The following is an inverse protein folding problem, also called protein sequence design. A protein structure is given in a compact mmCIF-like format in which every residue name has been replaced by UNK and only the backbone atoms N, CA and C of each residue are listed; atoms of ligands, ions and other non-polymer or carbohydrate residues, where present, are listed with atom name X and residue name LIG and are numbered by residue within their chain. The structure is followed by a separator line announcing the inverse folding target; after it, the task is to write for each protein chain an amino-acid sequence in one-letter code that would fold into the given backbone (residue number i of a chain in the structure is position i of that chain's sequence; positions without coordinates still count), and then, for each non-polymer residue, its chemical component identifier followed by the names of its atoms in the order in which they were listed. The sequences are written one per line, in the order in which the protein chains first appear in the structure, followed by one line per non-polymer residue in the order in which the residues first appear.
data_IF_364912209535
#
_entry.id   IF_364912209535
#
_cell.length_a   1.000
_cell.length_b   1.000
_cell.length_c   1.000
_cell.angle_alpha   90.00
_cell.angle_beta   90.00
_cell.angle_gamma   90.00
#
_symmetry.space_group_name_H-M   'P 1'
#
loop_
_entity.id
_entity.type
_entity.pdbx_description
1 polymer ?
#
# COMPACT_ATOMS: atom_id res chain seq x y z
N UNK A 1 41.30 10.54 49.91
CA UNK A 1 40.33 9.00 49.92
C UNK A 1 38.97 10.09 48.61
N UNK A 2 39.78 9.82 47.46
CA UNK A 2 39.36 10.98 46.34
C UNK A 2 38.64 9.92 45.52
N UNK A 3 37.20 9.66 45.74
CA UNK A 3 35.93 9.21 44.82
C UNK A 3 36.17 9.62 43.41
N UNK A 4 36.44 8.87 42.38
CA UNK A 4 36.24 8.82 40.89
C UNK A 4 34.74 8.62 40.54
N UNK A 5 34.30 9.70 40.02
CA UNK A 5 32.87 10.07 39.77
C UNK A 5 33.06 9.84 38.16
N UNK A 6 32.63 8.32 37.43
CA UNK A 6 32.89 7.82 36.40
C UNK A 6 31.29 8.58 35.47
N UNK A 7 31.80 9.53 34.96
CA UNK A 7 30.92 10.33 33.67
C UNK A 7 30.53 9.65 32.49
N UNK A 8 29.13 9.26 32.27
CA UNK A 8 28.34 8.35 31.63
C UNK A 8 28.29 9.36 30.33
N UNK A 9 28.29 9.28 29.53
CA UNK A 9 28.44 10.20 27.80
C UNK A 9 26.85 9.93 27.60
N UNK A 10 26.50 11.39 28.22
CA UNK A 10 24.97 11.54 27.41
C UNK A 10 24.78 10.80 26.01
N UNK A 11 24.07 9.82 26.09
CA UNK A 11 22.75 9.51 25.00
C UNK A 11 22.63 10.11 24.02
N UNK A 12 22.79 10.76 23.44
CA UNK A 12 22.04 12.36 22.63
C UNK A 12 20.91 11.78 21.90
N UNK A 13 19.87 11.63 23.11
CA UNK A 13 18.48 11.35 22.04
C UNK A 13 18.05 11.53 20.54
N UNK A 14 19.03 10.91 19.25
CA UNK A 14 18.36 11.47 18.41
C UNK A 14 16.80 11.07 18.35
N UNK A 15 15.64 11.87 18.45
CA UNK A 15 14.54 11.47 18.27
C UNK A 15 13.93 11.63 16.86
N UNK A 16 14.36 10.29 16.43
CA UNK A 16 13.59 10.10 15.04
C UNK A 16 12.43 11.07 14.99
N UNK A 17 12.68 11.98 14.29
CA UNK A 17 11.08 12.61 13.79
C UNK A 17 10.19 11.79 13.30
N UNK A 18 9.56 10.57 13.09
CA UNK A 18 9.06 10.25 12.51
C UNK A 18 7.84 11.36 11.67
N UNK A 19 8.25 11.50 10.51
CA UNK A 19 7.40 12.78 9.79
C UNK A 19 5.59 11.91 9.82
N UNK A 20 4.96 12.07 10.65
CA UNK A 20 4.04 11.79 10.77
C UNK A 20 2.69 12.68 9.64
N UNK A 21 3.34 13.37 8.44
CA UNK A 21 2.35 13.83 7.57
C UNK A 21 1.92 12.40 6.58
N UNK A 22 0.64 13.10 6.88
CA UNK A 22 -0.13 11.47 6.01
C UNK A 22 0.49 11.17 4.65
N UNK A 23 0.59 10.00 4.29
CA UNK A 23 1.08 9.36 3.36
C UNK A 23 0.42 8.42 2.33
N UNK A 24 0.25 7.90 1.40
CA UNK A 24 -0.40 7.03 0.88
C UNK A 24 0.78 6.57 0.28
N UNK A 25 1.13 4.94 0.42
CA UNK A 25 2.28 4.41 -0.15
C UNK A 25 1.56 2.99 -1.17
N UNK A 26 1.79 2.67 -2.25
CA UNK A 26 1.56 1.56 -2.85
C UNK A 26 2.58 0.58 -2.67
N UNK A 27 2.40 -0.49 -3.05
CA UNK A 27 3.29 -1.85 -2.82
C UNK A 27 2.90 -2.81 -3.33
N UNK A 28 3.64 -3.59 -4.60
CA UNK A 28 3.10 -5.05 -4.92
C UNK A 28 3.97 -5.88 -4.56
N UNK A 29 3.63 -7.33 -4.30
CA UNK A 29 4.30 -8.34 -3.70
C UNK A 29 4.76 -9.26 -4.51
N UNK A 30 4.59 -8.93 -5.85
CA UNK A 30 5.64 -9.82 -6.85
C UNK A 30 7.38 -9.66 -6.97
N UNK A 31 7.78 -11.10 -6.73
CA UNK A 31 9.21 -11.09 -6.60
C UNK A 31 9.53 -11.01 -4.92
N UNK A 32 8.64 -10.78 -3.93
CA UNK A 32 9.11 -10.46 -2.38
C UNK A 32 8.72 -11.71 -1.68
N UNK A 33 9.21 -12.16 -0.97
CA UNK A 33 8.56 -13.73 0.17
C UNK A 33 7.61 -12.34 1.13
N UNK A 34 6.32 -12.97 1.89
CA UNK A 34 5.62 -12.68 2.89
C UNK A 34 6.72 -11.21 4.08
N UNK A 35 8.16 -12.01 4.22
CA UNK A 35 8.58 -11.09 5.24
C UNK A 35 9.40 -9.84 4.49
N UNK A 36 9.86 -10.34 3.59
CA UNK A 36 10.16 -8.99 2.93
C UNK A 36 9.46 -7.53 2.80
N UNK A 37 8.00 -8.63 2.64
CA UNK A 37 6.69 -7.57 2.26
C UNK A 37 6.24 -6.71 3.37
N UNK A 38 6.36 -7.47 4.52
CA UNK A 38 6.03 -7.08 6.08
C UNK A 38 7.28 -6.22 6.25
N UNK A 39 8.17 -6.23 6.40
CA UNK A 39 9.72 -5.59 6.53
C UNK A 39 9.35 -4.31 5.52
N UNK A 40 9.15 -4.02 4.92
CA UNK A 40 9.04 -2.74 4.08
C UNK A 40 7.63 -1.97 4.57
N UNK A 41 6.73 -2.83 5.09
CA UNK A 41 5.84 -2.11 5.54
C UNK A 41 5.79 -1.28 6.81
N UNK A 42 6.32 -2.78 7.86
CA UNK A 42 7.04 -1.93 8.87
C UNK A 42 7.94 -1.04 8.72
N UNK A 43 8.99 -0.77 8.11
CA UNK A 43 10.01 0.34 7.97
C UNK A 43 9.70 1.65 7.69
N UNK A 44 8.42 1.32 6.83
CA UNK A 44 7.68 2.76 6.12
C UNK A 44 6.50 3.25 7.42
N UNK A 45 6.48 2.06 8.58
CA UNK A 45 5.23 2.64 9.25
C UNK A 45 3.92 3.08 9.52
N UNK A 46 3.79 1.82 8.14
CA UNK A 46 2.03 1.73 7.78
C UNK A 46 1.11 1.08 8.66
N UNK A 47 0.43 1.93 8.97
CA UNK A 47 -0.68 1.62 9.76
C UNK A 47 -2.24 0.60 9.48
N UNK A 48 -2.03 0.65 8.28
CA UNK A 48 -3.41 -0.06 7.53
C UNK A 48 -2.73 -0.61 6.19
N UNK A 49 -3.17 -1.34 5.31
CA UNK A 49 -3.08 -2.09 3.95
C UNK A 49 -4.16 -2.40 3.42
N UNK A 50 -4.45 -1.64 2.54
CA UNK A 50 -5.48 -1.70 1.75
C UNK A 50 -5.32 -2.60 0.38
N UNK A 51 -5.61 -3.57 0.72
CA UNK A 51 -5.99 -4.75 -0.77
C UNK A 51 -6.59 -4.09 -1.71
N UNK A 52 -6.50 -3.80 -3.04
CA UNK A 52 -7.46 -3.98 -4.04
C UNK A 52 -7.01 -4.96 -4.96
N UNK A 53 -6.97 -5.66 -4.92
CA UNK A 53 -6.94 -6.90 -5.51
C UNK A 53 -8.47 -7.41 -5.46
N UNK A 54 -9.14 -7.40 -7.02
CA UNK A 54 -10.47 -8.23 -6.72
C UNK A 54 -10.20 -9.35 -6.58
N UNK A 55 -9.12 -10.76 -6.80
CA UNK A 55 -9.88 -12.18 -5.59
C UNK A 55 -8.69 -12.54 -4.58
N UNK A 56 -8.79 -11.98 -3.66
CA UNK A 56 -6.98 -12.10 -3.19
C UNK A 56 -6.46 -13.38 -2.71
N UNK A 57 -7.12 -14.14 -3.40
CA UNK A 57 -6.35 -16.17 -3.45
C UNK A 57 -4.90 -15.46 -4.14
N UNK A 58 -4.00 -16.32 -3.65
CA UNK A 58 -2.69 -15.89 -3.68
C UNK A 58 -1.37 -17.53 -4.14
N UNK A 59 -1.51 -18.22 -4.93
CA UNK A 59 -0.21 -19.59 -4.62
C UNK A 59 1.00 -19.24 -4.30
N UNK A 60 1.56 -17.47 -4.04
CA UNK A 60 2.21 -17.35 -3.22
C UNK A 60 2.11 -17.23 -1.78
N UNK A 61 2.95 -18.27 -1.27
CA UNK A 61 2.99 -18.21 -0.08
C UNK A 61 2.84 -17.15 1.22
N UNK A 62 1.90 -16.97 2.49
CA UNK A 62 1.64 -15.80 2.71
C UNK A 62 0.41 -14.95 2.40
N UNK A 63 0.13 -14.83 1.10
CA UNK A 63 -0.33 -13.83 0.30
C UNK A 63 -1.92 -13.80 0.32
N UNK A 64 -2.61 -15.42 0.76
CA UNK A 64 -4.41 -15.39 0.45
C UNK A 64 -4.15 -14.68 1.63
N UNK A 65 -5.82 -13.97 1.53
CA UNK A 65 -6.61 -13.10 2.80
C UNK A 65 -6.33 -13.52 3.80
N UNK A 66 -6.58 -14.40 4.32
CA UNK A 66 -6.93 -14.85 5.71
C UNK A 66 -5.61 -15.26 6.61
N UNK A 67 -4.80 -15.66 6.28
CA UNK A 67 -3.28 -15.95 6.39
C UNK A 67 -2.20 -14.52 6.44
N UNK A 68 -2.89 -13.88 5.21
CA UNK A 68 -2.12 -12.45 5.14
C UNK A 68 -2.67 -11.48 6.29
N UNK A 69 -3.43 -11.40 6.38
CA UNK A 69 -4.35 -10.74 7.54
C UNK A 69 -3.64 -10.81 8.66
N UNK A 70 -3.83 -12.13 9.02
CA UNK A 70 -3.53 -12.34 10.84
C UNK A 70 -1.87 -12.63 10.74
N UNK A 71 -1.12 -12.43 9.56
CA UNK A 71 0.07 -11.76 9.43
C UNK A 71 0.83 -10.51 9.58
N UNK A 72 -0.60 -9.58 9.18
CA UNK A 72 -0.16 -8.12 9.16
C UNK A 72 -0.89 -7.27 10.52
N UNK A 73 -1.80 -8.04 11.17
CA UNK A 73 -2.30 -8.05 12.76
C UNK A 73 -1.41 -8.48 13.93
N UNK A 74 -0.57 -9.83 12.96
CA UNK A 74 0.60 -9.38 14.28
C UNK A 74 1.41 -8.51 14.36
N UNK A 75 2.00 -7.91 13.69
CA UNK A 75 2.65 -6.78 13.70
C UNK A 75 1.89 -5.54 13.46
N UNK A 76 0.69 -4.94 14.07
CA UNK A 76 -0.07 -4.07 14.41
C UNK A 76 -0.09 -3.39 12.93
N UNK A 77 -0.29 -4.21 12.12
CA UNK A 77 -1.12 -3.49 10.73
C UNK A 77 -2.17 -3.79 10.55
N UNK A 78 -3.26 -2.83 10.40
CA UNK A 78 -4.68 -3.02 10.04
C UNK A 78 -4.93 -4.22 8.94
N UNK A 79 -5.46 -4.97 8.30
CA UNK A 79 -5.89 -5.24 6.87
C UNK A 79 -7.58 -4.29 6.27
N UNK A 80 -7.37 -4.11 5.49
CA UNK A 80 -8.75 -3.70 4.31
C UNK A 80 -8.52 -4.29 3.54
N UNK A 81 -10.16 -4.96 2.86
CA UNK A 81 -10.27 -5.83 1.34
C UNK A 81 -11.06 -5.26 0.62
N UNK A 82 -10.52 -4.27 -0.39
CA UNK A 82 -11.70 -3.46 -1.49
C UNK A 82 -11.62 -3.89 -2.53
N UNK A 83 -12.48 -5.04 -2.94
CA UNK A 83 -12.17 -5.89 -4.13
C UNK A 83 -13.36 -5.19 -5.29
N UNK A 84 -14.05 -4.48 -4.91
CA UNK A 84 -14.58 -3.18 -6.14
C UNK A 84 -13.84 -2.58 -6.86
N UNK A 85 -12.48 -2.12 -6.38
CA UNK A 85 -11.50 -1.16 -6.85
C UNK A 85 -10.70 -2.11 -7.70
N UNK A 86 -10.29 -3.65 -7.47
CA UNK A 86 -9.70 -4.69 -8.06
C UNK A 86 -10.12 -4.49 -9.64
N UNK A 87 -9.11 -5.33 -10.54
CA UNK A 87 -9.39 -5.37 -11.96
C UNK A 87 -9.55 -7.27 -12.05
N UNK A 88 -11.03 -7.61 -12.61
CA UNK A 88 -11.53 -8.59 -12.38
C UNK A 88 -10.82 -9.71 -13.37
N UNK A 89 -10.44 -11.06 -12.89
CA UNK A 89 -9.31 -11.97 -13.74
C UNK A 89 -10.15 -11.96 -15.16
N UNK A 90 -11.12 -11.77 -15.90
CA UNK A 90 -11.14 -12.73 -16.62
C UNK A 90 -10.99 -11.03 -17.90
N UNK A 91 -10.51 -9.41 -17.35
CA UNK A 91 -10.33 -8.50 -18.29
C UNK A 91 -8.60 -8.72 -18.23
N UNK A 92 -8.07 -9.50 -17.26
CA UNK A 92 -6.45 -9.95 -16.96
C UNK A 92 -6.08 -10.85 -18.32
N UNK A 93 -7.01 -11.68 -18.93
CA UNK A 93 -6.36 -12.41 -19.93
C UNK A 93 -5.72 -11.82 -21.23
N UNK A 94 -4.46 -12.01 -21.52
CA UNK A 94 -4.20 -11.79 -22.94
C UNK A 94 -2.99 -10.55 -22.78
N UNK A 95 -2.83 -10.02 -21.60
CA UNK A 95 -1.99 -8.80 -21.04
C UNK A 95 -0.73 -9.49 -21.98
N UNK A 96 -0.08 -9.10 -23.20
CA UNK A 96 1.24 -9.13 -23.44
C UNK A 96 2.39 -8.25 -24.14
N UNK A 97 1.32 -6.95 -23.88
CA UNK A 97 2.02 -5.77 -24.96
C UNK A 97 1.38 -4.52 -23.90
N UNK A 98 2.23 -3.46 -24.59
CA UNK A 98 2.15 -2.22 -24.09
C UNK A 98 0.37 -2.13 -24.68
N UNK A 99 -0.02 -2.01 -25.52
CA UNK A 99 -1.47 -1.79 -26.24
C UNK A 99 -2.42 -2.38 -25.38
N UNK A 100 -2.18 -3.77 -25.03
CA UNK A 100 -3.33 -4.40 -24.38
C UNK A 100 -3.35 -4.36 -22.25
N UNK A 101 -2.63 -3.30 -22.02
CA UNK A 101 -2.40 -3.10 -21.30
C UNK A 101 -2.88 -1.41 -21.01
N UNK A 102 -2.94 -0.66 -21.90
CA UNK A 102 -3.59 0.36 -22.33
C UNK A 102 -4.93 0.53 -22.50
N UNK A 103 -5.73 -0.48 -23.13
CA UNK A 103 -6.89 -0.88 -23.29
C UNK A 103 -7.40 -1.48 -21.91
N UNK A 104 -6.78 -2.30 -21.03
CA UNK A 104 -7.18 -2.35 -19.90
C UNK A 104 -7.25 -0.95 -19.08
N UNK A 105 -6.17 -0.12 -18.84
CA UNK A 105 -6.51 0.81 -17.41
C UNK A 105 -7.51 1.48 -18.24
N UNK A 106 -7.64 2.01 -19.12
CA UNK A 106 -8.75 2.71 -19.88
C UNK A 106 -9.85 2.30 -19.87
N UNK A 107 -10.10 1.32 -19.89
CA UNK A 107 -11.53 -0.03 -19.01
C UNK A 107 -11.95 0.14 -17.80
N UNK A 108 -10.76 0.34 -16.72
CA UNK A 108 -10.68 0.21 -15.58
C UNK A 108 -10.69 1.71 -15.07
N UNK A 109 -10.59 2.71 -15.82
CA UNK A 109 -10.99 3.93 -15.35
C UNK A 109 -12.15 3.94 -15.11
N UNK A 110 -12.94 3.92 -16.81
CA UNK A 110 -13.80 4.01 -17.47
C UNK A 110 -15.27 3.31 -16.62
N UNK A 111 -14.81 2.21 -16.33
CA UNK A 111 -15.99 1.21 -16.22
C UNK A 111 -15.96 0.69 -14.63
N UNK A 112 -14.83 0.89 -14.16
CA UNK A 112 -14.46 -0.07 -12.28
C UNK A 112 -14.43 0.94 -11.53
N UNK A 113 -12.86 2.17 -11.97
CA UNK A 113 -13.12 3.07 -11.02
C UNK A 113 -13.72 4.23 -10.97
N UNK A 114 -14.46 4.69 -12.02
CA UNK A 114 -15.35 5.80 -11.93
C UNK A 114 -17.02 4.84 -11.96
N UNK A 115 -17.41 4.15 -11.01
CA UNK A 115 -18.67 3.58 -10.42
C UNK A 115 -18.51 2.80 -9.11
N UNK A 116 -17.16 3.03 -8.93
CA UNK A 116 -16.89 2.76 -7.20
C UNK A 116 -16.02 3.85 -6.35
N UNK A 117 -16.50 5.46 -6.90
CA UNK A 117 -15.71 6.11 -6.44
C UNK A 117 -16.05 6.17 -4.85
N UNK A 118 -17.02 5.74 -4.16
CA UNK A 118 -17.19 5.50 -2.66
C UNK A 118 -16.29 4.66 -1.99
N UNK A 119 -15.75 3.76 -2.68
CA UNK A 119 -14.37 3.23 -2.35
C UNK A 119 -12.99 4.04 -2.20
N UNK A 120 -13.20 4.79 -3.63
CA UNK A 120 -12.04 5.78 -3.61
C UNK A 120 -11.91 6.72 -2.32
N UNK A 121 -13.27 7.28 -2.10
CA UNK A 121 -13.35 8.13 -0.36
C UNK A 121 -13.40 7.24 0.77
N UNK A 122 -13.34 5.90 0.66
CA UNK A 122 -12.51 4.82 1.79
C UNK A 122 -11.31 5.34 1.96
N UNK A 123 -10.80 5.35 0.81
CA UNK A 123 -9.28 5.35 1.07
C UNK A 123 -8.64 6.55 1.80
N UNK A 124 -9.54 7.59 1.34
CA UNK A 124 -9.19 9.24 1.76
C UNK A 124 -10.06 9.15 3.31
N UNK A 125 -10.12 8.56 3.88
CA UNK A 125 -10.94 8.47 5.01
C UNK A 125 -9.67 7.79 6.07
N UNK A 126 -9.36 6.41 5.57
CA UNK A 126 -8.24 5.84 5.96
C UNK A 126 -7.08 6.62 6.19
N UNK A 127 -6.40 7.60 5.04
CA UNK A 127 -5.54 8.34 5.23
C UNK A 127 -5.71 9.14 6.50
N UNK A 128 -6.97 10.06 6.26
CA UNK A 128 -7.40 10.73 7.73
C UNK A 128 -6.97 10.25 9.11
N UNK A 129 -7.61 9.08 9.24
CA UNK A 129 -7.50 8.12 10.36
C UNK A 129 -6.51 7.38 10.69
N UNK A 130 -5.35 7.14 9.52
CA UNK A 130 -4.42 6.41 10.14
C UNK A 130 -3.13 6.97 9.95
N UNK A 131 -2.75 8.14 8.98
CA UNK A 131 -1.87 8.82 8.54
C UNK A 131 -0.79 8.15 7.30
N UNK A 132 -0.89 7.07 7.54
CA UNK A 132 0.10 5.71 6.93
C UNK A 132 -0.59 4.86 6.65
N UNK A 133 -0.94 4.69 5.18
CA UNK A 133 -1.73 4.08 4.70
C UNK A 133 -0.88 3.41 3.06
N UNK A 134 -1.26 1.82 3.18
CA UNK A 134 -1.09 1.42 1.76
C UNK A 134 -1.63 0.81 0.88
N UNK A 135 -1.65 0.80 -0.48
CA UNK A 135 -2.70 0.28 -1.37
C UNK A 135 -1.57 -0.86 -2.39
N UNK A 136 -2.13 -2.28 -1.71
CA UNK A 136 -1.23 -3.06 -1.89
C UNK A 136 -2.28 -4.26 -3.31
N UNK A 137 -1.52 -4.65 -4.52
CA UNK A 137 -1.69 -5.19 -5.52
C UNK A 137 -0.72 -6.23 -6.09
N UNK A 138 -0.73 -7.46 -7.20
CA UNK A 138 0.46 -8.46 -7.25
C UNK A 138 1.49 -7.62 -7.62
N UNK A 139 1.54 -6.96 -8.89
CA UNK A 139 2.81 -6.69 -9.59
C UNK A 139 3.47 -5.39 -8.99
N UNK A 140 5.04 -5.73 -9.03
CA UNK A 140 6.10 -4.94 -8.45
C UNK A 140 6.03 -3.26 -9.33
N UNK A 141 5.90 -3.48 -10.48
CA UNK A 141 5.85 -2.45 -11.64
C UNK A 141 4.52 -1.78 -11.49
N UNK A 142 4.25 -0.37 -10.23
CA UNK A 142 3.30 0.51 -10.12
C UNK A 142 3.22 0.96 -11.57
N UNK A 143 3.69 1.06 -12.84
CA UNK A 143 2.89 1.44 -13.68
C UNK A 143 2.42 0.24 -14.56
N UNK A 144 2.62 -1.24 -14.37
CA UNK A 144 1.80 -2.09 -14.90
C UNK A 144 0.27 -2.67 -14.17
N UNK A 145 0.09 -1.52 -13.23
CA UNK A 145 -1.11 -2.02 -11.86
C UNK A 145 -1.93 -1.25 -11.82
N UNK A 146 -2.95 -1.28 -11.76
CA UNK A 146 -4.25 -0.62 -11.81
C UNK A 146 -4.34 0.42 -10.06
N UNK A 147 -3.38 -0.06 -9.22
CA UNK A 147 -2.92 0.99 -8.05
C UNK A 147 -2.54 2.31 -8.32
N UNK A 148 -2.35 2.30 -9.66
CA UNK A 148 -1.40 3.61 -9.92
C UNK A 148 -2.52 4.04 -10.81
N UNK A 149 -3.60 3.68 -11.02
CA UNK A 149 -4.74 4.74 -11.79
C UNK A 149 -5.07 5.37 -10.37
N UNK A 150 -5.60 4.19 -9.26
CA UNK A 150 -6.36 4.84 -7.64
C UNK A 150 -5.01 5.98 -7.57
N UNK A 151 -3.96 6.13 -7.62
CA UNK A 151 -3.16 6.85 -7.06
C UNK A 151 -3.10 7.86 -8.08
N UNK A 152 -3.31 8.20 -9.74
CA UNK A 152 -3.69 8.78 -10.58
C UNK A 152 -5.03 9.75 -10.24
N UNK A 153 -6.34 9.60 -10.01
CA UNK A 153 -6.96 9.67 -9.83
C UNK A 153 -7.31 10.78 -8.41
N UNK A 154 -6.58 10.34 -7.76
CA UNK A 154 -6.41 10.59 -6.19
C UNK A 154 -5.83 11.93 -6.48
N UNK A 155 -4.76 12.22 -7.14
CA UNK A 155 -3.83 13.38 -7.55
C UNK A 155 -4.08 14.51 -8.21
N UNK A 156 -5.47 13.94 -9.03
CA UNK A 156 -6.20 14.76 -9.39
C UNK A 156 -7.12 15.94 -8.85
N UNK A 157 -7.24 15.75 -7.51
CA UNK A 157 -8.52 15.80 -6.51
C UNK A 157 -7.52 17.02 -6.26
N UNK A 158 -7.68 18.33 -6.49
CA UNK A 158 -6.95 19.82 -5.63
C UNK A 158 -7.06 19.74 -4.20
N UNK A 159 -8.08 19.01 -3.63
CA UNK A 159 -8.29 18.84 -2.06
C UNK A 159 -7.15 17.69 -1.71
N UNK A 160 -7.00 16.75 -2.27
CA UNK A 160 -5.97 15.22 -1.99
C UNK A 160 -4.39 16.12 -1.82
N UNK A 161 -4.37 16.45 -0.66
CA UNK A 161 -2.86 17.35 -0.66
C UNK A 161 -1.84 16.29 0.50
N UNK A 162 -2.07 15.01 0.00
CA UNK A 162 -0.98 13.39 0.73
C UNK A 162 -0.31 13.33 -0.44
N UNK A 163 1.30 13.07 0.47
CA UNK A 163 1.67 12.91 -0.83
C UNK A 163 1.99 11.34 -1.03
N UNK A 164 2.32 10.86 -2.25
CA UNK A 164 2.19 9.26 -2.40
C UNK A 164 3.63 9.22 -3.04
N UNK A 165 4.00 7.93 -2.44
CA UNK A 165 4.87 6.73 -2.57
C UNK A 165 5.00 5.56 -3.16
N UNK A 166 5.83 5.17 -3.70
CA UNK A 166 5.71 4.15 -4.60
C UNK A 166 7.03 2.81 -3.61
N UNK A 167 6.39 2.08 -3.25
CA UNK A 167 7.72 0.85 -2.49
C UNK A 167 8.12 0.09 -3.57
N UNK A 168 9.08 -0.22 -3.96
CA UNK A 168 9.54 -0.89 -4.99
C UNK A 168 10.73 -2.07 -4.70
#
# INVERSE_FOLDING_TARGET
MTTNMLTFPQVRNNVWRVNNSPCLFTIGYEGLTINQFIEKLVSNDIKILIDVRNNPISRKVGFSKSVFRDRLEAVGIKYQHIPELGVPSALRKNLGTKASYQSLFHHYERKILACNLDYVEQIKMAITQFSRVALMCFEADYHTCHRHRITEYLSQDRSFKTNIVHLD
#
